data_IF_420884150423
#
_entry.id   IF_420884150423
#
_cell.length_a   1.000
_cell.length_b   1.000
_cell.length_c   1.000
_cell.angle_alpha   90.00
_cell.angle_beta   90.00
_cell.angle_gamma   90.00
#
_symmetry.space_group_name_H-M   'P 1'
#
loop_
_entity.id
_entity.type
_entity.pdbx_description
1 polymer ?
#
# COMPACT_ATOMS: atom_id res chain seq x y z
N UNK A 1 -0.58 21.01 14.53
CA UNK A 1 -0.98 19.76 14.49
C UNK A 1 -0.68 19.14 13.23
N UNK A 2 -0.01 18.28 13.33
CA UNK A 2 0.48 17.12 12.29
C UNK A 2 0.01 15.73 11.99
N UNK A 3 -0.36 15.21 10.90
CA UNK A 3 -0.83 13.73 11.00
C UNK A 3 -1.26 13.33 9.24
N UNK A 4 -1.26 12.08 9.56
CA UNK A 4 -1.69 11.40 8.19
C UNK A 4 -3.07 10.52 8.59
N UNK A 5 -3.38 10.60 7.21
CA UNK A 5 -5.08 9.69 6.98
C UNK A 5 -5.15 8.58 6.57
N UNK A 6 -4.23 8.05 6.13
CA UNK A 6 -4.11 6.83 5.10
C UNK A 6 -4.25 5.98 6.55
N UNK A 7 -3.60 5.93 7.37
CA UNK A 7 -3.00 5.13 8.36
C UNK A 7 -1.47 4.23 7.83
N UNK A 8 -2.12 2.71 7.71
CA UNK A 8 -0.68 2.35 7.40
C UNK A 8 -0.84 1.80 5.31
N UNK A 9 0.20 2.92 5.00
CA UNK A 9 -0.11 2.61 3.49
C UNK A 9 0.55 1.08 3.20
N UNK A 10 0.36 0.35 2.18
CA UNK A 10 0.67 -1.09 1.70
C UNK A 10 1.55 -0.67 0.61
N UNK A 11 2.77 -1.28 0.83
CA UNK A 11 3.51 -0.64 -0.53
C UNK A 11 4.03 -2.26 -1.59
N UNK A 12 4.33 -2.83 -2.28
CA UNK A 12 3.78 -3.76 -3.11
C UNK A 12 5.85 -4.41 -2.82
N UNK A 13 6.63 -4.07 -1.89
CA UNK A 13 7.96 -4.73 -1.63
C UNK A 13 8.95 -3.52 -2.25
N UNK A 14 9.81 -4.16 -3.33
CA UNK A 14 11.05 -3.45 -3.64
C UNK A 14 11.11 -3.36 -4.97
N UNK A 15 10.20 -4.48 -5.84
CA UNK A 15 10.14 -4.89 -6.80
C UNK A 15 8.88 -4.25 -7.72
N UNK A 16 8.89 -3.17 -8.63
CA UNK A 16 7.81 -3.26 -9.47
C UNK A 16 7.69 -3.58 -11.52
N UNK A 17 8.95 -4.76 -11.40
CA UNK A 17 9.07 -4.92 -12.80
C UNK A 17 8.39 -5.91 -13.20
N UNK A 18 7.25 -6.78 -12.23
CA UNK A 18 6.25 -7.86 -12.72
C UNK A 18 4.89 -7.17 -12.76
N UNK A 19 4.37 -6.60 -11.80
CA UNK A 19 3.19 -6.43 -11.75
C UNK A 19 3.21 -4.93 -10.34
N UNK A 20 2.02 -4.25 -10.34
CA UNK A 20 1.93 -3.92 -9.04
C UNK A 20 0.36 -3.35 -8.32
N UNK A 21 0.13 -3.29 -7.33
CA UNK A 21 -1.17 -2.91 -6.53
C UNK A 21 -0.84 -1.61 -6.47
N UNK A 22 -0.12 -1.69 -5.08
CA UNK A 22 -0.01 0.23 -4.58
C UNK A 22 1.31 0.28 -4.61
N UNK A 23 1.53 1.82 -5.57
CA UNK A 23 2.78 2.51 -5.27
C UNK A 23 3.54 2.90 -4.26
N UNK A 24 4.50 3.33 -3.88
CA UNK A 24 5.06 4.18 -2.94
C UNK A 24 4.52 5.43 -2.44
N UNK A 25 4.04 5.62 -1.32
CA UNK A 25 2.72 6.57 -1.44
C UNK A 25 2.74 6.69 0.46
N UNK A 26 2.43 8.21 0.75
CA UNK A 26 1.85 8.66 1.92
C UNK A 26 1.23 9.60 2.21
N UNK A 27 0.28 10.01 2.93
CA UNK A 27 -0.74 11.85 2.81
C UNK A 27 0.00 12.03 4.28
N UNK A 28 0.65 13.74 3.91
CA UNK A 28 0.59 14.34 5.27
C UNK A 28 0.04 15.81 5.69
N UNK A 29 -0.95 15.44 6.44
CA UNK A 29 -1.26 17.27 6.77
C UNK A 29 -1.20 17.70 8.14
N UNK A 30 -1.74 19.27 7.67
CA UNK A 30 -1.25 19.95 8.68
C UNK A 30 -2.14 21.05 9.16
N UNK A 31 -2.50 21.49 10.11
CA UNK A 31 -3.09 22.57 10.58
C UNK A 31 -2.49 23.78 11.52
N UNK A 32 -2.12 24.35 11.58
CA UNK A 32 -1.47 25.71 12.68
C UNK A 32 -3.11 26.65 13.17
N UNK A 33 -3.02 26.69 14.43
CA UNK A 33 -3.69 26.99 15.03
C UNK A 33 -3.30 28.19 15.84
N UNK A 34 -3.95 29.21 15.97
CA UNK A 34 -3.11 30.59 17.43
C UNK A 34 -4.36 30.41 18.48
N UNK A 35 -3.16 30.03 19.49
CA UNK A 35 -3.57 29.29 20.76
C UNK A 35 -4.50 30.42 21.56
N UNK A 36 -4.16 31.97 21.07
CA UNK A 36 -5.17 32.31 22.21
C UNK A 36 -6.75 33.12 21.42
N UNK A 37 -6.36 32.77 20.26
CA UNK A 37 -7.73 32.83 19.30
C UNK A 37 -8.83 31.69 18.74
N UNK A 38 -7.67 30.57 18.99
CA UNK A 38 -8.67 29.15 18.80
C UNK A 38 -8.59 29.19 17.34
N UNK A 39 -8.33 30.42 16.44
CA UNK A 39 -8.54 30.48 14.42
C UNK A 39 -7.59 30.07 14.17
N UNK A 40 -7.63 29.21 13.09
CA UNK A 40 -6.99 28.46 12.59
C UNK A 40 -5.91 29.75 11.55
N UNK A 41 -4.40 29.63 10.93
CA UNK A 41 -4.21 30.50 10.39
C UNK A 41 -3.27 29.61 8.79
N UNK A 42 -4.14 30.30 7.84
CA UNK A 42 -3.88 29.89 6.51
C UNK A 42 -3.11 30.70 5.12
N UNK A 43 -2.92 32.16 6.26
CA UNK A 43 -2.04 32.66 5.20
C UNK A 43 -0.75 33.03 5.82
N UNK A 44 -0.20 34.20 5.19
CA UNK A 44 1.35 34.74 5.30
C UNK A 44 2.08 33.65 6.04
N UNK A 45 2.20 32.26 5.79
CA UNK A 45 2.51 31.32 6.73
C UNK A 45 3.25 30.26 5.62
N UNK A 46 4.12 29.57 5.91
CA UNK A 46 4.58 28.50 5.22
C UNK A 46 4.64 27.17 6.05
N UNK A 47 4.38 26.45 5.99
CA UNK A 47 4.29 24.96 6.60
C UNK A 47 5.62 23.99 6.03
N UNK A 48 6.40 23.36 6.45
CA UNK A 48 7.22 22.18 5.13
C UNK A 48 7.41 20.73 6.51
N UNK A 49 7.54 20.10 5.57
CA UNK A 49 7.84 18.52 6.57
C UNK A 49 9.57 18.39 5.93
N UNK A 50 10.04 17.63 6.68
CA UNK A 50 11.65 17.09 6.51
C UNK A 50 11.65 15.61 7.40
N UNK A 51 12.44 14.46 6.83
CA UNK A 51 12.98 13.51 7.93
C UNK A 51 13.04 13.90 9.57
N UNK A 52 12.44 13.04 10.22
CA UNK A 52 12.93 12.99 11.46
C UNK A 52 13.66 11.74 11.80
N UNK A 53 14.92 11.97 12.82
CA UNK A 53 15.39 10.77 13.62
C UNK A 53 14.17 10.17 14.48
N UNK A 54 13.60 8.84 14.46
CA UNK A 54 12.92 8.15 15.68
C UNK A 54 13.78 8.36 16.81
N UNK A 55 13.61 9.16 17.52
CA UNK A 55 14.28 9.41 19.05
C UNK A 55 12.79 8.85 20.45
N UNK A 56 11.73 8.18 19.47
CA UNK A 56 10.58 7.86 20.46
C UNK A 56 11.15 6.29 20.94
N UNK A 57 11.60 5.96 20.63
CA UNK A 57 11.65 4.73 21.34
C UNK A 57 12.95 4.81 22.24
N UNK A 58 13.82 3.33 23.37
CA UNK A 58 14.76 3.53 23.85
C UNK A 58 16.16 3.63 23.21
N UNK A 59 17.26 4.17 23.63
CA UNK A 59 18.27 3.68 23.20
C UNK A 59 18.85 2.71 22.55
N UNK A 60 18.48 1.23 23.10
CA UNK A 60 18.40 0.24 23.11
C UNK A 60 17.62 -0.34 21.92
N UNK A 61 16.79 -0.18 21.74
CA UNK A 61 16.59 -0.71 20.61
C UNK A 61 17.15 -0.03 18.91
N UNK A 62 16.38 -1.30 18.19
CA UNK A 62 17.62 -0.85 16.89
C UNK A 62 17.08 0.57 16.64
N UNK A 63 15.53 0.65 16.14
CA UNK A 63 15.24 1.49 15.44
C UNK A 63 15.29 2.91 16.07
N UNK A 64 16.55 3.51 16.93
CA UNK A 64 16.48 4.23 18.18
C UNK A 64 17.72 5.27 16.92
N UNK A 65 17.27 6.55 16.36
CA UNK A 65 18.03 7.06 15.12
C UNK A 65 17.89 6.69 13.87
N UNK A 66 16.50 5.58 13.68
CA UNK A 66 15.99 5.17 12.40
C UNK A 66 15.32 6.92 11.75
N UNK A 67 16.16 6.90 10.75
CA UNK A 67 15.62 7.92 9.89
C UNK A 67 15.47 7.70 8.01
N UNK A 68 14.32 8.21 7.51
CA UNK A 68 14.13 7.57 6.07
C UNK A 68 14.35 9.02 4.98
N UNK A 69 15.51 9.14 4.46
CA UNK A 69 16.07 10.45 3.77
C UNK A 69 15.36 10.12 2.23
N UNK A 70 15.60 8.64 1.45
CA UNK A 70 15.64 8.65 0.61
C UNK A 70 15.19 7.27 0.35
N UNK A 71 14.28 7.07 -0.86
CA UNK A 71 13.59 5.77 -1.42
C UNK A 71 13.78 5.40 -2.67
N UNK A 72 13.97 5.98 -3.33
CA UNK A 72 14.62 5.84 -5.14
C UNK A 72 16.07 4.43 -5.15
N UNK A 73 16.93 4.46 -3.80
CA UNK A 73 17.44 3.40 -3.63
C UNK A 73 17.19 2.34 -3.15
N UNK A 74 16.03 2.22 -2.62
CA UNK A 74 15.20 1.40 -2.15
C UNK A 74 14.43 0.54 -2.81
N UNK A 75 13.77 0.43 -4.05
CA UNK A 75 13.10 0.05 -4.82
C UNK A 75 13.29 0.50 -6.22
N UNK A 76 12.73 -0.41 -7.05
CA UNK A 76 12.61 0.20 -8.48
C UNK A 76 11.54 0.72 -8.80
N UNK A 77 10.76 1.16 -8.27
CA UNK A 77 9.56 1.87 -8.59
C UNK A 77 9.42 2.99 -9.61
N UNK A 78 10.35 3.67 -10.05
CA UNK A 78 10.83 4.61 -10.70
C UNK A 78 10.97 4.53 -11.85
N UNK A 79 11.84 2.99 -11.97
CA UNK A 79 12.37 2.90 -13.33
C UNK A 79 10.47 2.27 -14.12
N UNK A 80 9.74 1.91 -13.35
CA UNK A 80 8.59 1.40 -13.84
C UNK A 80 7.32 2.01 -13.93
N UNK A 81 7.30 2.81 -13.26
CA UNK A 81 6.23 3.83 -12.65
C UNK A 81 5.37 4.45 -14.35
N UNK A 82 6.50 4.58 -15.42
CA UNK A 82 5.65 5.09 -16.51
C UNK A 82 4.76 4.09 -16.95
N UNK A 83 5.34 2.82 -17.09
CA UNK A 83 4.61 1.80 -17.57
C UNK A 83 3.20 1.24 -16.66
N UNK A 84 3.50 1.48 -14.87
CA UNK A 84 2.33 1.48 -14.07
C UNK A 84 1.47 2.75 -14.04
N UNK A 85 1.83 3.49 -14.22
CA UNK A 85 0.50 4.62 -13.58
C UNK A 85 1.24 5.96 -14.60
N UNK A 86 1.70 5.78 -15.97
CA UNK A 86 1.38 6.90 -17.20
C UNK A 86 2.31 7.98 -16.78
N UNK A 87 2.80 8.06 -15.16
CA UNK A 87 3.34 9.26 -15.01
C UNK A 87 5.20 9.01 -14.70
N UNK A 88 5.42 9.75 -14.67
CA UNK A 88 7.44 10.50 -14.99
C UNK A 88 7.66 11.78 -13.61
N UNK A 89 7.48 10.93 -12.29
CA UNK A 89 8.07 11.83 -11.31
C UNK A 89 9.28 11.49 -10.97
N UNK A 90 10.28 12.48 -10.79
CA UNK A 90 11.89 12.85 -10.11
C UNK A 90 12.16 11.31 -9.82
N UNK A 91 13.07 10.66 -9.85
CA UNK A 91 13.53 10.77 -8.22
C UNK A 91 13.43 10.87 -6.76
N UNK A 92 12.86 10.17 -6.23
CA UNK A 92 12.40 10.28 -4.86
C UNK A 92 11.41 11.43 -5.11
N UNK A 93 10.34 11.49 -5.89
CA UNK A 93 9.27 12.37 -5.97
C UNK A 93 8.03 11.02 -6.40
N UNK A 94 6.62 11.22 -5.57
CA UNK A 94 5.55 10.37 -6.06
C UNK A 94 4.53 11.04 -6.75
N UNK A 95 3.60 10.11 -6.76
CA UNK A 95 2.49 10.56 -7.39
C UNK A 95 1.26 10.70 -7.04
N UNK A 96 0.49 11.69 -7.02
CA UNK A 96 -0.23 12.63 -6.57
C UNK A 96 -1.66 12.54 -7.04
N UNK A 97 -2.31 11.56 -6.53
CA UNK A 97 -3.98 11.02 -7.02
C UNK A 97 -5.02 11.88 -7.51
N UNK A 98 -4.95 13.28 -6.24
CA UNK A 98 -6.03 14.22 -6.17
C UNK A 98 -5.53 15.04 -7.15
N UNK A 99 -4.18 15.54 -7.50
CA UNK A 99 -3.69 16.60 -8.38
C UNK A 99 -2.19 16.38 -8.73
N UNK A 100 -2.26 15.44 -10.29
CA UNK A 100 -1.06 15.12 -10.69
C UNK A 100 -0.04 16.16 -11.26
N UNK A 101 -0.59 17.38 -11.41
CA UNK A 101 0.66 17.94 -11.36
C UNK A 101 1.65 18.52 -10.18
N UNK A 102 1.15 18.17 -9.10
CA UNK A 102 1.58 18.66 -7.53
C UNK A 102 2.42 16.73 -7.38
N UNK A 103 3.91 16.98 -7.11
CA UNK A 103 4.50 15.73 -7.05
C UNK A 103 5.71 16.36 -5.86
N UNK A 104 5.16 15.77 -4.55
CA UNK A 104 5.47 15.76 -2.92
C UNK A 104 6.89 14.67 -3.12
N UNK A 105 8.14 15.33 -2.51
CA UNK A 105 9.06 14.11 -2.07
C UNK A 105 9.36 13.51 -1.44
N UNK A 106 10.06 12.64 -0.89
CA UNK A 106 10.39 11.69 -0.06
C UNK A 106 10.83 12.40 1.10
N UNK A 107 10.79 12.45 2.56
CA UNK A 107 11.00 13.74 2.94
C UNK A 107 12.45 13.29 3.46
N UNK A 108 13.47 14.52 3.14
CA UNK A 108 14.75 14.51 3.29
C UNK A 108 15.49 15.34 4.76
N UNK A 109 16.70 16.01 5.08
CA UNK A 109 16.95 16.45 5.66
C UNK A 109 16.79 18.21 4.63
N UNK A 110 16.11 18.11 3.53
CA UNK A 110 16.06 19.35 3.21
C UNK A 110 14.00 19.67 3.56
N UNK A 111 13.74 20.62 4.01
CA UNK A 111 12.53 20.88 4.73
C UNK A 111 11.56 21.44 2.87
N UNK A 112 10.50 20.18 2.66
CA UNK A 112 9.99 20.63 1.59
C UNK A 112 8.65 21.13 1.94
N UNK A 113 7.92 21.72 1.20
CA UNK A 113 6.61 22.73 1.19
C UNK A 113 5.39 21.99 1.21
N UNK A 114 4.67 22.21 1.83
CA UNK A 114 3.13 21.64 1.97
C UNK A 114 2.83 22.77 1.55
N UNK A 115 1.33 22.00 0.87
CA UNK A 115 0.35 23.22 -0.19
C UNK A 115 -1.24 23.22 1.20
N UNK A 116 -1.25 24.48 0.88
CA UNK A 116 -2.77 24.82 1.08
C UNK A 116 -4.20 24.33 0.38
N UNK A 117 -4.69 23.42 1.04
CA UNK A 117 -5.85 22.80 0.36
C UNK A 117 -6.89 23.90 1.40
N UNK A 118 -7.92 24.60 0.21
CA UNK A 118 -8.96 24.86 1.12
C UNK A 118 -10.14 24.38 1.27
N UNK A 119 -10.30 22.99 0.38
CA UNK A 119 -11.10 22.07 0.41
C UNK A 119 -11.03 21.28 1.89
N UNK A 120 -10.34 20.86 2.18
CA UNK A 120 -9.65 20.35 3.33
C UNK A 120 -9.43 20.76 4.68
N UNK A 121 -9.60 22.63 4.30
CA UNK A 121 -9.38 23.29 5.29
C UNK A 121 -7.96 22.95 5.80
N UNK A 122 -6.81 22.71 5.20
CA UNK A 122 -5.46 22.02 5.84
C UNK A 122 -4.15 22.04 5.03
N UNK A 123 -3.01 22.45 5.61
CA UNK A 123 -1.79 22.04 4.31
C UNK A 123 -1.55 20.49 4.41
N UNK A 124 -1.54 20.64 2.99
CA UNK A 124 -1.02 18.83 2.86
C UNK A 124 0.09 19.19 1.76
N UNK A 125 0.63 17.28 1.91
CA UNK A 125 1.90 16.86 1.01
C UNK A 125 1.22 15.22 0.76
N UNK A 126 0.61 15.16 -0.11
CA UNK A 126 -0.31 14.04 -1.15
C UNK A 126 0.76 13.12 -1.83
N UNK A 127 0.90 11.99 -2.06
CA UNK A 127 1.80 11.31 -2.81
C UNK A 127 3.08 11.25 -2.40
N UNK A 128 3.09 11.33 -1.27
CA UNK A 128 5.12 11.43 -0.19
C UNK A 128 5.08 10.09 -1.01
N UNK A 129 6.29 9.39 -1.89
CA UNK A 129 7.17 7.98 -1.56
C UNK A 129 8.18 7.59 -0.90
N UNK A 130 7.36 7.03 0.69
CA UNK A 130 8.34 6.37 1.47
C UNK A 130 8.12 4.79 1.40
N UNK A 131 9.17 4.41 1.63
CA UNK A 131 9.41 3.17 1.75
C UNK A 131 9.59 2.68 3.57
N UNK A 132 9.07 1.11 3.99
CA UNK A 132 9.28 0.51 5.17
C UNK A 132 10.42 0.61 5.58
N UNK A 133 11.97 1.56 5.13
CA UNK A 133 13.07 0.71 5.23
C UNK A 133 14.03 2.21 5.46
N UNK A 134 14.94 2.06 6.44
CA UNK A 134 15.24 3.05 7.03
C UNK A 134 16.43 3.55 6.38
N UNK A 135 17.33 4.75 6.19
CA UNK A 135 18.87 5.01 5.61
C UNK A 135 19.76 3.61 5.52
N UNK A 136 19.65 3.46 7.07
CA UNK A 136 20.77 1.78 6.90
C UNK A 136 19.75 0.91 6.92
N UNK A 137 19.35 0.28 6.38
CA UNK A 137 18.36 -0.51 5.25
C UNK A 137 17.54 -1.57 6.47
N UNK A 138 17.92 -0.85 7.88
CA UNK A 138 16.79 -1.29 8.30
C UNK A 138 15.27 -1.13 8.45
N UNK A 139 14.38 -2.30 8.78
CA UNK A 139 12.83 -2.13 8.43
C UNK A 139 12.35 -1.01 9.30
N UNK A 140 11.74 -0.41 8.97
CA UNK A 140 10.98 0.90 9.82
C UNK A 140 9.62 1.16 9.53
N UNK A 141 8.88 0.56 9.75
CA UNK A 141 6.97 0.74 9.72
C UNK A 141 6.73 2.31 10.11
N UNK A 142 7.47 2.71 10.71
CA UNK A 142 6.75 4.01 11.55
C UNK A 142 7.93 5.20 11.24
N UNK A 143 8.51 5.93 9.48
CA UNK A 143 9.32 6.77 9.59
C UNK A 143 8.67 8.09 10.05
N UNK A 144 9.62 8.55 11.18
CA UNK A 144 9.23 9.37 11.38
C UNK A 144 9.11 11.36 10.10
N UNK A 145 8.44 12.15 10.33
CA UNK A 145 8.74 13.13 9.97
C UNK A 145 8.57 14.56 10.83
N UNK A 146 9.34 15.56 10.70
CA UNK A 146 9.06 17.48 11.47
C UNK A 146 8.41 17.82 10.34
N UNK A 147 7.21 18.90 10.94
CA UNK A 147 6.69 19.75 10.45
C UNK A 147 6.73 20.87 10.98
N UNK A 148 7.61 21.98 10.24
CA UNK A 148 7.28 23.43 10.94
C UNK A 148 6.73 24.01 10.10
N UNK A 149 6.59 25.20 10.95
CA UNK A 149 5.42 26.27 10.42
C UNK A 149 6.19 27.95 10.75
N UNK A 150 6.50 28.37 9.86
CA UNK A 150 7.07 29.78 9.72
C UNK A 150 6.37 30.83 9.18
N UNK A 151 6.62 32.00 9.61
CA UNK A 151 6.05 33.17 9.09
C UNK A 151 6.48 33.52 8.04
N UNK A 152 6.07 34.77 7.47
CA UNK A 152 7.13 35.43 6.66
C UNK A 152 8.53 35.93 6.71
N UNK A 153 9.00 35.99 7.44
CA UNK A 153 10.22 36.55 8.01
C UNK A 153 11.14 34.99 7.96
N UNK A 154 10.30 33.84 8.31
CA UNK A 154 11.08 32.87 8.47
C UNK A 154 11.25 32.54 9.93
N UNK A 155 10.41 33.19 10.61
CA UNK A 155 10.69 33.04 11.91
C UNK A 155 9.84 31.83 12.34
N UNK A 156 10.07 30.07 13.51
CA UNK A 156 9.02 29.44 13.55
C UNK A 156 8.77 29.32 14.35
N UNK A 157 6.90 29.43 13.90
CA UNK A 157 5.86 29.43 14.83
C UNK A 157 5.75 28.22 15.94
N UNK A 158 5.48 27.30 14.95
CA UNK A 158 5.30 26.04 15.64
C UNK A 158 6.00 24.47 14.70
N UNK A 159 6.07 23.79 15.81
CA UNK A 159 6.42 22.74 15.03
C UNK A 159 5.34 21.10 15.21
N UNK A 160 5.51 20.47 14.87
CA UNK A 160 5.05 19.26 15.19
C UNK A 160 5.88 17.63 14.49
N UNK A 161 5.71 16.53 15.50
CA UNK A 161 6.01 15.46 14.71
C UNK A 161 4.70 14.79 14.16
N UNK A 162 4.86 13.71 12.92
CA UNK A 162 4.03 12.93 12.76
C UNK A 162 4.67 11.64 12.02
N UNK A 163 4.24 10.76 12.10
CA UNK A 163 4.71 9.24 11.29
C UNK A 163 3.69 9.49 9.81
N UNK A 164 4.47 8.84 9.33
CA UNK A 164 3.97 8.26 7.44
C UNK A 164 4.09 6.99 7.54
N UNK A 165 2.91 6.26 8.09
CA UNK A 165 2.90 4.86 8.51
C UNK A 165 3.13 3.68 6.68
N UNK A 166 3.90 3.04 6.39
CA UNK A 166 4.14 2.17 5.72
C UNK A 166 4.40 0.74 5.95
N UNK A 167 4.05 -0.48 5.02
CA UNK A 167 4.66 -1.45 5.44
C UNK A 167 4.04 -2.75 4.26
N UNK A 168 5.21 -3.23 4.40
CA UNK A 168 5.30 -4.52 3.34
C UNK A 168 4.94 -5.83 3.58
N UNK A 169 4.27 -5.82 4.38
CA UNK A 169 3.80 -7.29 5.41
C UNK A 169 2.73 -8.18 4.46
N UNK A 170 2.14 -7.61 3.34
CA UNK A 170 1.20 -8.21 2.59
C UNK A 170 2.21 -9.63 1.79
N UNK A 171 1.58 -10.86 1.96
CA UNK A 171 2.24 -11.73 2.33
C UNK A 171 1.80 -12.94 1.22
N UNK A 172 1.72 -12.24 -0.04
CA UNK A 172 1.25 -13.43 -1.03
C UNK A 172 1.80 -14.25 -1.60
N UNK A 173 3.33 -14.29 -0.99
CA UNK A 173 4.67 -15.30 -0.97
C UNK A 173 4.32 -17.28 0.06
N UNK A 174 2.79 -16.20 0.98
CA UNK A 174 2.91 -17.64 1.28
C UNK A 174 2.17 -18.91 0.76
N UNK A 175 1.77 -18.75 -0.39
CA UNK A 175 0.73 -20.03 -0.69
C UNK A 175 1.02 -19.77 -2.51
N UNK A 176 1.61 -18.66 -2.72
CA UNK A 176 2.09 -17.67 -4.48
C UNK A 176 3.49 -18.34 -4.99
N UNK A 177 4.30 -18.66 -3.72
CA UNK A 177 5.91 -18.82 -3.96
C UNK A 177 6.08 -20.70 -4.41
N UNK A 178 6.57 -20.74 -5.64
CA UNK A 178 6.98 -22.01 -6.13
C UNK A 178 7.46 -23.41 -4.78
N UNK A 179 7.10 -23.94 -4.93
CA UNK A 179 7.51 -25.28 -3.76
C UNK A 179 7.37 -26.34 -4.03
N UNK A 180 7.88 -27.37 -3.43
CA UNK A 180 8.05 -28.72 -3.47
C UNK A 180 7.04 -29.32 -2.35
N UNK A 181 6.64 -28.54 -1.48
CA UNK A 181 5.89 -29.11 -0.83
C UNK A 181 4.58 -29.63 -0.95
N UNK A 182 4.34 -30.86 -0.46
CA UNK A 182 3.22 -32.48 -0.62
C UNK A 182 1.53 -31.24 0.02
N UNK A 183 1.91 -30.14 1.21
CA UNK A 183 0.93 -29.81 1.88
C UNK A 183 -0.25 -29.17 0.42
N UNK A 184 -1.77 -29.35 0.84
CA UNK A 184 -2.33 -29.17 -0.22
C UNK A 184 -3.20 -27.43 -0.34
N UNK A 185 -2.50 -27.03 1.27
CA UNK A 185 -3.05 -25.78 0.86
C UNK A 185 -2.14 -24.77 0.65
N UNK A 186 -0.50 -25.12 0.60
CA UNK A 186 0.79 -24.45 -0.21
C UNK A 186 0.30 -24.89 -1.63
N UNK A 187 -0.42 -26.34 -2.05
CA UNK A 187 -0.15 -26.43 -3.12
C UNK A 187 -1.59 -25.99 -3.94
N UNK A 188 -2.58 -25.06 -3.16
CA UNK A 188 -3.69 -24.59 -3.63
C UNK A 188 -3.66 -23.44 -4.32
N UNK A 189 -2.29 -22.91 -4.96
CA UNK A 189 -1.84 -21.49 -5.60
C UNK A 189 -1.06 -21.73 -6.61
N UNK A 190 -0.77 -23.20 -6.84
CA UNK A 190 -0.05 -23.87 -8.14
C UNK A 190 -0.88 -23.52 -9.43
N UNK A 191 -0.54 -22.38 -9.95
CA UNK A 191 -0.81 -22.34 -11.76
C UNK A 191 -0.89 -23.70 -12.17
N UNK A 192 -2.19 -23.91 -13.15
CA UNK A 192 -2.26 -25.28 -14.03
C UNK A 192 -0.84 -25.35 -14.75
N UNK A 193 -0.51 -24.43 -15.03
CA UNK A 193 0.98 -24.44 -16.42
C UNK A 193 2.34 -24.37 -15.32
N UNK A 194 1.95 -25.15 -14.45
CA UNK A 194 3.29 -25.24 -12.84
C UNK A 194 3.99 -23.75 -12.73
N UNK A 195 4.52 -24.33 -11.62
CA UNK A 195 5.27 -23.48 -10.83
C UNK A 195 6.68 -22.78 -11.57
N UNK A 196 6.38 -21.21 -11.61
CA UNK A 196 7.80 -20.55 -12.36
C UNK A 196 9.16 -20.72 -11.96
N UNK A 197 8.96 -20.90 -10.66
CA UNK A 197 10.68 -20.87 -10.09
C UNK A 197 12.02 -19.91 -10.57
N UNK A 198 11.32 -18.73 -10.37
CA UNK A 198 12.22 -17.66 -10.72
C UNK A 198 13.79 -17.42 -9.32
N UNK A 199 14.92 -17.56 -9.95
CA UNK A 199 15.84 -16.95 -8.60
C UNK A 199 15.45 -16.15 -7.98
N UNK A 200 14.64 -15.07 -8.36
CA UNK A 200 14.32 -14.10 -7.50
C UNK A 200 13.36 -14.73 -6.73
N UNK A 201 12.92 -14.85 -5.30
CA UNK A 201 12.02 -15.11 -4.53
C UNK A 201 10.62 -14.22 -4.76
N UNK A 202 11.40 -12.81 -4.39
CA UNK A 202 9.97 -12.02 -5.02
C UNK A 202 9.30 -12.09 -6.13
N UNK A 203 9.80 -12.19 -6.97
CA UNK A 203 9.89 -12.17 -8.68
C UNK A 203 8.63 -14.20 -8.68
N UNK A 204 9.12 -14.38 -8.25
CA UNK A 204 8.56 -16.04 -8.28
C UNK A 204 7.37 -15.88 -7.80
N UNK A 205 7.18 -15.48 -6.37
CA UNK A 205 5.68 -15.41 -6.35
C UNK A 205 4.41 -14.48 -7.26
N UNK A 206 5.36 -13.41 -7.38
CA UNK A 206 4.63 -12.38 -8.49
C UNK A 206 4.00 -13.12 -10.05
N UNK A 207 5.15 -13.87 -10.76
CA UNK A 207 5.05 -14.26 -12.01
C UNK A 207 3.93 -15.13 -11.39
N UNK A 208 4.15 -16.46 -10.63
CA UNK A 208 3.57 -17.19 -10.11
C UNK A 208 1.83 -16.89 -9.95
N UNK A 209 1.38 -15.52 -9.34
CA UNK A 209 0.26 -14.92 -9.52
C UNK A 209 -0.27 -14.44 -10.98
N UNK A 210 0.67 -13.47 -11.91
CA UNK A 210 0.68 -13.69 -13.06
C UNK A 210 0.23 -14.84 -13.27
N UNK A 211 0.60 -15.78 -13.50
CA UNK A 211 0.74 -17.05 -14.63
C UNK A 211 -0.61 -17.82 -14.20
N UNK A 212 -0.83 -18.01 -12.46
CA UNK A 212 -2.23 -18.38 -12.21
C UNK A 212 -3.60 -17.65 -12.73
N UNK A 213 -3.83 -16.54 -13.04
CA UNK A 213 -4.53 -15.46 -13.55
C UNK A 213 -4.91 -15.71 -14.65
N UNK A 214 -3.51 -15.85 -15.36
CA UNK A 214 -3.92 -16.02 -17.22
C UNK A 214 -4.33 -17.95 -17.50
N UNK A 215 -3.72 -18.64 -16.49
CA UNK A 215 -4.31 -20.10 -16.49
C UNK A 215 -5.76 -20.16 -16.20
N UNK A 216 -6.50 -19.19 -15.39
CA UNK A 216 -7.69 -19.22 -14.82
C UNK A 216 -8.82 -18.04 -15.88
N UNK A 217 -8.17 -17.26 -16.60
CA UNK A 217 -8.95 -15.60 -17.42
C UNK A 217 -8.74 -16.22 -18.81
N UNK A 218 -8.22 -16.73 -19.27
CA UNK A 218 -7.61 -16.93 -21.15
C UNK A 218 -8.87 -17.33 -21.55
N UNK A 219 -9.31 -18.41 -20.96
CA UNK A 219 -10.11 -19.45 -21.75
C UNK A 219 -11.03 -19.62 -20.82
N UNK A 220 -11.39 -18.89 -20.07
CA UNK A 220 -13.30 -18.51 -18.76
C UNK A 220 -14.20 -18.31 -19.92
N UNK A 221 -15.05 -19.40 -19.98
CA UNK A 221 -16.39 -19.06 -21.02
C UNK A 221 -16.68 -17.62 -20.67
N UNK A 222 -16.85 -16.88 -19.25
CA UNK A 222 -17.32 -15.68 -19.10
C UNK A 222 -16.22 -14.37 -18.94
N UNK A 223 -15.22 -14.56 -17.94
CA UNK A 223 -14.44 -13.46 -18.00
C UNK A 223 -13.84 -13.46 -19.10
N UNK A 224 -13.44 -14.74 -19.80
CA UNK A 224 -11.93 -14.16 -21.14
C UNK A 224 -12.51 -13.34 -22.04
N UNK A 225 -13.66 -13.39 -22.86
CA UNK A 225 -14.01 -12.25 -23.59
C UNK A 225 -13.46 -10.93 -23.27
N UNK A 226 -13.80 -10.50 -22.05
CA UNK A 226 -13.51 -9.48 -21.28
C UNK A 226 -12.31 -9.16 -21.31
N UNK A 227 -11.08 -10.04 -20.45
CA UNK A 227 -9.68 -10.35 -20.42
C UNK A 227 -8.83 -10.00 -21.56
N UNK A 228 -9.44 -10.54 -22.62
CA UNK A 228 -8.90 -10.30 -24.09
C UNK A 228 -8.62 -8.85 -24.36
N UNK A 229 -10.16 -7.86 -24.29
CA UNK A 229 -10.32 -6.79 -24.72
C UNK A 229 -9.33 -5.79 -23.56
N UNK A 230 -9.80 -6.21 -22.58
CA UNK A 230 -8.91 -5.69 -21.44
C UNK A 230 -7.31 -5.53 -21.65
N UNK A 231 -6.60 -6.56 -21.82
CA UNK A 231 -5.75 -6.63 -22.46
C UNK A 231 -4.96 -5.50 -23.40
N UNK A 232 -6.12 -5.95 -24.77
CA UNK A 232 -6.10 -4.93 -25.73
C UNK A 232 -5.98 -3.70 -25.50
N UNK A 233 -7.18 -3.45 -24.69
CA UNK A 233 -6.98 -1.97 -24.26
C UNK A 233 -5.99 -1.11 -23.49
N UNK A 234 -5.11 -1.77 -22.96
CA UNK A 234 -4.29 -1.04 -21.94
C UNK A 234 -3.00 -1.87 -22.62
N UNK A 235 -3.12 -2.00 -23.78
CA UNK A 235 -1.33 -2.89 -24.42
C UNK A 235 -0.44 -3.94 -23.85
N UNK A 236 -1.40 -4.80 -23.06
CA UNK A 236 -0.74 -6.04 -22.68
C UNK A 236 -0.55 -7.00 -23.80
N UNK A 237 0.19 -7.96 -23.84
CA UNK A 237 -0.09 -9.37 -24.48
C UNK A 237 -1.06 -10.12 -24.84
N UNK A 238 -1.68 -10.31 -25.80
CA UNK A 238 -2.62 -11.23 -26.40
C UNK A 238 -2.50 -12.41 -25.52
N UNK A 239 -1.38 -13.07 -25.21
CA UNK A 239 -1.70 -14.20 -24.52
C UNK A 239 -1.05 -14.12 -23.08
N UNK A 240 -1.41 -13.04 -22.80
CA UNK A 240 -1.32 -12.86 -21.24
C UNK A 240 -0.90 -11.85 -19.79
N UNK A 241 -0.89 -11.50 -18.89
CA UNK A 241 -0.11 -11.11 -18.10
C UNK A 241 0.93 -11.39 -17.94
N UNK A 242 1.44 -12.69 -17.66
CA UNK A 242 3.02 -13.67 -17.27
C UNK A 242 3.74 -12.98 -18.90
N UNK A 243 3.30 -13.47 -19.80
CA UNK A 243 3.80 -13.10 -21.25
C UNK A 243 4.26 -11.17 -20.92
N UNK A 244 3.13 -10.56 -20.80
CA UNK A 244 3.33 -9.08 -20.86
C UNK A 244 4.71 -8.63 -19.94
N UNK A 245 4.49 -9.09 -18.66
CA UNK A 245 5.77 -8.76 -17.39
C UNK A 245 6.75 -9.93 -17.85
N UNK A 246 7.23 -10.94 -18.80
CA UNK A 246 8.00 -11.68 -19.00
C UNK A 246 9.18 -10.13 -20.54
N UNK A 247 8.34 -9.92 -21.03
CA UNK A 247 8.46 -9.10 -22.58
C UNK A 247 8.90 -7.37 -21.74
N UNK A 248 8.97 -7.58 -20.48
CA UNK A 248 9.88 -6.07 -19.38
C UNK A 248 8.64 -5.02 -19.46
N UNK A 249 6.96 -5.43 -19.51
CA UNK A 249 5.99 -4.31 -19.39
C UNK A 249 5.19 -4.85 -18.31
N UNK A 250 5.31 -4.06 -16.95
CA UNK A 250 4.71 -4.65 -15.62
C UNK A 250 3.13 -4.49 -15.80
N UNK A 251 2.69 -5.17 -15.38
CA UNK A 251 1.11 -5.24 -15.02
C UNK A 251 0.55 -4.05 -13.60
N UNK A 252 0.09 -3.20 -13.63
CA UNK A 252 -1.11 -3.02 -13.00
C UNK A 252 -2.01 -3.01 -12.92
N UNK A 253 -2.45 -4.38 -11.55
CA UNK A 253 -3.99 -4.49 -11.34
C UNK A 253 -5.25 -4.19 -11.73
N UNK A 254 -4.85 -2.23 -10.91
CA UNK A 254 -5.71 -1.55 -10.98
C UNK A 254 -6.10 -0.89 -12.70
N UNK A 255 -5.21 -1.68 -13.55
CA UNK A 255 -5.52 -0.83 -14.92
C UNK A 255 -7.09 -1.41 -15.25
N UNK A 256 -7.37 -2.94 -15.11
CA UNK A 256 -8.13 -3.57 -15.21
C UNK A 256 -9.25 -3.94 -14.54
N UNK A 257 -8.80 -3.91 -12.96
CA UNK A 257 -9.96 -3.84 -12.16
C UNK A 257 -10.00 -2.51 -11.39
N UNK A 258 -10.71 -1.79 -11.09
CA UNK A 258 -11.16 -0.98 -10.47
C UNK A 258 -11.01 -0.68 -9.12
N UNK A 259 -10.05 0.49 -8.57
CA UNK A 259 -9.68 0.66 -7.56
C UNK A 259 -9.88 2.03 -6.77
N UNK A 260 -10.53 1.80 -5.66
CA UNK A 260 -10.72 3.50 -5.25
C UNK A 260 -9.83 3.77 -4.50
N UNK A 261 -8.26 3.07 -3.77
CA UNK A 261 -7.35 3.93 -3.39
C UNK A 261 -6.19 3.87 -4.60
N UNK A 262 -6.77 4.05 -5.43
CA UNK A 262 -5.83 4.55 -6.88
C UNK A 262 -6.39 5.36 -7.63
N UNK A 263 -7.86 5.68 -7.30
CA UNK A 263 -8.82 6.37 -8.04
C UNK A 263 -9.41 5.98 -9.32
N UNK A 264 -9.32 4.58 -9.70
CA UNK A 264 -8.97 4.17 -10.85
C UNK A 264 -10.32 2.98 -11.52
N UNK A 265 -11.44 3.85 -12.62
CA UNK A 265 -12.27 3.64 -13.13
C UNK A 265 -12.33 1.43 -13.49
N UNK A 266 -10.74 0.94 -13.56
CA UNK A 266 -10.64 -0.39 -14.79
C UNK A 266 -11.82 -0.21 -15.48
N UNK A 267 -11.43 -1.60 -16.26
CA UNK A 267 -12.25 -1.94 -17.39
C UNK A 267 -13.32 -2.21 -17.35
N UNK A 268 -14.63 -1.99 -18.19
CA UNK A 268 -16.08 -1.57 -18.06
C UNK A 268 -16.62 -3.46 -17.63
N UNK A 269 -17.11 -3.52 -16.68
CA UNK A 269 -17.60 -4.99 -16.36
C UNK A 269 -16.54 -6.10 -15.68
N UNK A 270 -15.25 -5.61 -15.92
CA UNK A 270 -14.24 -6.31 -15.10
C UNK A 270 -14.82 -5.98 -13.64
N UNK A 271 -14.86 -6.93 -12.50
CA UNK A 271 -15.25 -6.76 -11.41
C UNK A 271 -14.32 -6.14 -10.44
N UNK A 272 -14.35 -5.45 -9.75
CA UNK A 272 -13.55 -4.29 -8.72
C UNK A 272 -12.46 -5.22 -8.06
N UNK A 273 -11.37 -4.46 -8.05
CA UNK A 273 -9.91 -5.38 -7.54
C UNK A 273 -10.16 -5.65 -5.90
N UNK A 274 -11.04 -5.21 -4.80
CA UNK A 274 -11.37 -5.74 -4.01
C UNK A 274 -12.74 -7.09 -4.03
N UNK A 275 -13.36 -6.80 -5.07
CA UNK A 275 -14.36 -7.76 -5.16
C UNK A 275 -13.33 -8.98 -5.11
N UNK A 276 -12.72 -9.12 -6.55
CA UNK A 276 -11.65 -9.83 -7.14
C UNK A 276 -10.63 -10.35 -6.36
N UNK A 277 -9.83 -10.25 -5.35
CA UNK A 277 -8.93 -10.68 -4.71
C UNK A 277 -10.18 -11.27 -3.46
N UNK A 278 -10.82 -10.39 -2.91
CA UNK A 278 -11.57 -10.95 -1.22
C UNK A 278 -12.36 -12.37 -1.97
N UNK A 279 -13.07 -12.57 -3.22
CA UNK A 279 -13.53 -13.48 -3.36
C UNK A 279 -13.08 -14.65 -3.70
N UNK A 280 -11.91 -14.79 -4.52
CA UNK A 280 -11.32 -15.48 -5.32
C UNK A 280 -10.24 -15.90 -3.79
N UNK A 281 -10.08 -15.30 -2.42
CA UNK A 281 -8.97 -15.80 -1.55
C UNK A 281 -10.15 -16.22 -0.57
N UNK A 282 -11.37 -16.27 -0.29
CA UNK A 282 -12.17 -16.54 0.93
C UNK A 282 -12.15 -17.97 0.82
N UNK A 283 -12.58 -19.19 0.17
CA UNK A 283 -12.66 -20.49 0.34
C UNK A 283 -10.95 -21.12 0.12
N UNK A 284 -9.84 -20.15 0.17
CA UNK A 284 -8.44 -20.33 0.95
C UNK A 284 -8.32 -20.81 1.80
N UNK A 285 -7.22 -22.33 2.29
CA UNK A 285 -6.81 -22.32 3.89
C UNK A 285 -5.44 -21.83 3.66
N UNK A 286 -5.34 -21.48 4.85
CA UNK A 286 -4.03 -20.55 5.35
C UNK A 286 -3.00 -21.78 5.57
N UNK A 287 -1.60 -21.63 4.94
CA UNK A 287 -0.93 -23.07 4.91
C UNK A 287 -0.66 -23.88 6.42
N UNK A 288 -0.33 -22.28 7.43
CA UNK A 288 0.08 -23.01 8.89
C UNK A 288 -0.83 -23.06 9.18
N UNK A 289 -2.08 -22.33 9.80
CA UNK A 289 -3.03 -22.96 10.22
C UNK A 289 -4.45 -24.04 9.73
N UNK A 290 -4.27 -24.03 8.81
CA UNK A 290 -5.30 -25.35 7.71
C UNK A 290 -7.30 -24.50 7.76
N UNK A 291 -6.71 -23.31 8.39
CA UNK A 291 -8.25 -22.79 8.83
C UNK A 291 -8.68 -21.85 7.33
N UNK A 292 -9.83 -22.02 7.07
CA UNK A 292 -10.04 -21.22 5.78
C UNK A 292 -9.94 -20.13 6.00
N UNK A 293 -9.65 -19.06 4.97
CA UNK A 293 -9.00 -17.38 5.11
C UNK A 293 -10.78 -16.55 5.53
N UNK A 294 -11.72 -17.41 4.90
CA UNK A 294 -13.13 -16.89 5.33
C UNK A 294 -13.27 -16.70 6.35
N UNK A 295 -12.70 -17.53 7.48
CA UNK A 295 -13.36 -17.97 9.10
C UNK A 295 -13.12 -17.17 9.65
N UNK A 296 -14.34 -16.30 10.41
CA UNK A 296 -14.22 -15.13 11.40
C UNK A 296 -13.54 -14.95 12.62
N UNK A 297 -13.18 -16.59 12.64
CA UNK A 297 -12.32 -16.74 14.13
C UNK A 297 -10.54 -16.49 13.91
N UNK A 298 -10.47 -16.65 12.42
CA UNK A 298 -9.06 -16.15 12.01
C UNK A 298 -8.59 -14.78 11.24
N UNK A 299 -8.45 -14.06 12.27
CA UNK A 299 -8.13 -12.14 11.93
C UNK A 299 -6.95 -12.67 11.26
N UNK A 300 -6.01 -13.39 11.96
CA UNK A 300 -4.49 -13.64 10.72
C UNK A 300 -4.64 -13.62 9.22
N UNK A 301 -6.02 -14.13 8.98
CA UNK A 301 -6.31 -14.12 7.61
C UNK A 301 -6.40 -13.01 6.71
N UNK A 302 -7.01 -11.78 7.40
CA UNK A 302 -7.08 -10.88 6.83
C UNK A 302 -5.25 -9.87 7.01
N UNK A 303 -4.70 -10.71 7.80
CA UNK A 303 -3.60 -10.31 7.77
C UNK A 303 -2.21 -10.31 6.89
N UNK A 304 -2.88 -11.57 6.18
CA UNK A 304 -1.70 -12.29 4.97
C UNK A 304 -1.99 -11.22 3.90
N UNK A 305 -2.90 -10.33 3.86
CA UNK A 305 -2.82 -9.21 2.68
C UNK A 305 -3.00 -8.01 2.80
N UNK A 306 -3.25 -7.52 4.33
CA UNK A 306 -3.60 -6.46 4.95
C UNK A 306 -2.01 -6.19 6.09
N UNK A 307 -1.26 -4.97 6.21
CA UNK A 307 -0.42 -4.95 7.26
C UNK A 307 -0.92 -4.90 8.56
N UNK A 308 -0.37 -5.36 9.53
CA UNK A 308 -0.57 -5.56 10.54
C UNK A 308 -0.03 -6.66 11.95
N UNK A 309 0.26 -7.83 11.19
CA UNK A 309 0.88 -8.61 11.90
C UNK A 309 1.85 -8.66 13.02
N UNK A 310 2.81 -7.73 12.54
CA UNK A 310 3.97 -7.37 13.22
C UNK A 310 4.25 -5.86 13.53
N UNK A 311 3.28 -4.49 12.32
CA UNK A 311 2.59 -3.57 12.71
C UNK A 311 1.69 -3.20 13.81
N UNK A 312 0.64 -4.19 13.72
CA UNK A 312 -0.43 -3.92 14.73
C UNK A 312 -1.23 -2.64 14.46
N UNK A 313 -1.79 -2.36 13.01
CA UNK A 313 -2.31 -1.40 12.31
C UNK A 313 -3.57 -1.41 12.81
N UNK A 314 -3.85 -1.21 13.91
CA UNK A 314 -5.25 -1.21 14.84
C UNK A 314 -5.03 0.34 15.21
N UNK A 315 -6.30 0.53 14.60
CA UNK A 315 -6.81 2.45 15.00
C UNK A 315 -7.92 2.15 16.09
N UNK A 316 -8.09 3.03 16.50
CA UNK A 316 -9.22 3.55 18.22
C UNK A 316 -9.56 2.58 18.24
N UNK A 317 -11.06 2.13 18.02
CA UNK A 317 -11.60 1.33 18.98
C UNK A 317 -11.01 -0.27 18.92
N UNK A 318 -10.54 -0.16 18.01
CA UNK A 318 -10.10 -1.87 17.10
C UNK A 318 -8.50 -2.53 18.28
N UNK A 319 -7.70 -1.09 18.23
CA UNK A 319 -6.84 -1.48 19.21
C UNK A 319 -6.79 -1.05 20.81
N UNK A 320 -7.93 -0.56 21.34
CA UNK A 320 -8.05 -0.53 22.82
C UNK A 320 -8.62 -1.42 23.53
N UNK A 321 -9.80 -2.13 23.17
CA UNK A 321 -10.79 -3.27 23.91
C UNK A 321 -9.89 -5.07 24.63
N UNK A 322 -9.50 -4.84 25.12
CA UNK A 322 -8.66 -6.32 25.59
C UNK A 322 -9.24 -6.50 27.04
N UNK A 323 -9.18 -7.74 26.95
CA UNK A 323 -9.51 -9.03 28.17
C UNK A 323 -8.55 -8.72 29.13
N UNK A 324 -9.19 -9.38 30.13
CA UNK A 324 -8.11 -9.18 31.33
C UNK A 324 -6.97 -10.87 31.09
N UNK A 325 -6.36 -11.19 30.20
CA UNK A 325 -5.63 -11.22 29.93
C UNK A 325 -4.88 -10.82 28.24
N UNK A 326 -5.10 -9.80 28.71
CA UNK A 326 -4.90 -9.24 27.01
C UNK A 326 -5.02 -9.34 25.70
N UNK A 327 -5.95 -10.38 26.13
CA UNK A 327 -6.43 -10.99 24.34
C UNK A 327 -7.28 -9.55 23.81
N UNK A 328 -7.17 -9.62 22.53
CA UNK A 328 -8.51 -8.51 22.17
C UNK A 328 -10.08 -8.82 21.93
N UNK A 329 -10.26 -7.97 21.97
CA UNK A 329 -12.12 -8.11 22.14
C UNK A 329 -12.70 -7.97 21.28
N UNK A 330 -12.14 -7.33 19.83
CA UNK A 330 -12.48 -6.66 18.47
C UNK A 330 -11.80 -7.29 17.77
N UNK A 331 -11.87 -7.68 16.57
CA UNK A 331 -11.12 -8.12 15.44
C UNK A 331 -11.61 -7.44 14.29
N UNK A 332 -10.91 -7.39 12.99
CA UNK A 332 -11.72 -7.08 12.01
C UNK A 332 -12.94 -7.42 11.52
N UNK A 333 -13.18 -8.76 11.94
CA UNK A 333 -14.17 -9.57 11.82
C UNK A 333 -15.40 -8.84 12.30
N UNK A 334 -15.40 -8.79 13.42
CA UNK A 334 -16.27 -8.18 14.22
C UNK A 334 -17.01 -6.87 13.34
N UNK A 335 -16.48 -5.84 12.46
CA UNK A 335 -16.80 -4.57 11.79
C UNK A 335 -17.16 -5.29 10.29
N UNK A 336 -16.05 -5.71 9.68
CA UNK A 336 -16.19 -6.06 8.38
C UNK A 336 -16.72 -7.17 7.91
N UNK A 337 -16.77 -8.14 8.69
CA UNK A 337 -17.51 -9.58 8.55
C UNK A 337 -16.48 -10.39 7.69
N UNK A 338 -16.75 -11.53 7.01
CA UNK A 338 -15.84 -12.11 6.41
C UNK A 338 -15.38 -11.91 5.16
N UNK A 339 -14.15 -12.66 4.60
CA UNK A 339 -13.53 -12.25 3.44
C UNK A 339 -15.12 -12.03 2.59
N UNK A 340 -15.51 -13.12 2.11
CA UNK A 340 -16.70 -12.66 1.31
C UNK A 340 -17.68 -12.03 1.41
N UNK A 341 -18.24 -11.15 2.57
CA UNK A 341 -18.77 -10.30 2.52
C UNK A 341 -17.93 -8.97 2.60
N UNK A 342 -16.79 -8.89 2.48
CA UNK A 342 -16.46 -7.71 2.41
C UNK A 342 -15.89 -7.60 0.81
N UNK A 343 -15.91 -9.02 0.35
CA UNK A 343 -15.82 -8.91 -1.32
C UNK A 343 -17.35 -9.16 -2.33
N UNK A 344 -17.96 -8.62 -1.34
CA UNK A 344 -19.39 -8.67 -1.61
C UNK A 344 -19.42 -7.22 -3.38
N UNK A 345 -20.02 -7.73 -4.32
CA UNK A 345 -20.43 -6.83 -5.57
C UNK A 345 -21.24 -5.40 -5.04
N UNK A 346 -22.04 -5.64 -4.23
CA UNK A 346 -22.55 -4.17 -3.28
C UNK A 346 -21.93 -3.08 -2.26
N UNK A 347 -20.92 -3.83 -2.04
CA UNK A 347 -19.87 -3.43 -1.13
C UNK A 347 -18.95 -2.12 -1.87
N UNK A 348 -18.55 -1.46 -2.04
CA UNK A 348 -17.60 -0.29 -2.40
C UNK A 348 -16.56 0.06 -1.38
N UNK A 349 -15.24 -0.44 -1.81
CA UNK A 349 -14.06 -0.66 -1.17
C UNK A 349 -13.99 0.69 -0.47
N UNK A 350 -13.82 0.36 0.84
CA UNK A 350 -13.39 1.49 1.67
C UNK A 350 -12.40 2.65 1.29
N UNK A 351 -12.32 4.08 1.25
CA UNK A 351 -10.89 5.14 1.19
C UNK A 351 -11.19 5.52 2.22
N UNK A 352 -9.92 5.21 3.02
CA UNK A 352 -9.87 6.20 4.72
C UNK A 352 -9.57 7.46 4.48
#
# INVERSE_FOLDING_TARGET
>A
MAWNDLGMHCVDGKDFSVFSILPPYNNLHAQLVNKSTGKQVTGNVTLTYESHADDTVPTTDPLYGSINTISSTKTNFWTYVQALFGAQPALDHGLNLTDPAISNPTPSKTPAPMTYSAALGAFVAEGIPITPVDDRMVKNFYPMVKVTAKDTTGKVLATARAVLPVSDEMTCKACHTSTTSTNPATQAARPPSGWVSDADPEKDWKRNILRLHDDRKLNDPVDGPMYAKALTQFGYDSRGLATTAANGKPVLCASCHSSNALATSGYFGVRSLTHALHTAHSPVKDPATQVALDDTTNRTACYMCHPGSATQCLRGAMGNPVDASGNQLMDCQSCHGTMQQVGNLTRTGWLS
#
